data_IF_237450327988
#
_entry.id   IF_237450327988
#
_cell.length_a   1.000
_cell.length_b   1.000
_cell.length_c   1.000
_cell.angle_alpha   90.00
_cell.angle_beta   90.00
_cell.angle_gamma   90.00
#
_symmetry.space_group_name_H-M   'P 1'
#
loop_
_entity.id
_entity.type
_entity.pdbx_description
1 polymer ?
#
# COMPACT_ATOMS: atom_id res chain seq x y z
N UNK A 1 -1.68 -11.24 -13.09
CA UNK A 1 -0.73 -10.07 -12.99
C UNK A 1 -1.64 -8.65 -13.22
N UNK A 2 -2.23 -8.35 -14.86
CA UNK A 2 -3.16 -7.59 -15.17
C UNK A 2 -4.37 -6.89 -13.67
N UNK A 3 -4.71 -7.68 -13.06
CA UNK A 3 -5.61 -7.56 -12.35
C UNK A 3 -5.14 -6.88 -11.08
N UNK A 4 -3.96 -7.47 -10.23
CA UNK A 4 -3.15 -6.57 -9.20
C UNK A 4 -2.96 -5.47 -9.93
N UNK A 5 -2.72 -5.53 -11.02
CA UNK A 5 -2.41 -3.80 -11.28
C UNK A 5 -4.00 -3.08 -11.19
N UNK A 6 -4.42 -3.31 -11.84
CA UNK A 6 -5.85 -2.77 -11.65
C UNK A 6 -6.31 -2.49 -10.14
N UNK A 7 -6.39 -3.25 -9.36
CA UNK A 7 -6.76 -3.09 -7.91
C UNK A 7 -5.64 -2.43 -7.22
N UNK A 8 -4.00 -2.36 -7.60
CA UNK A 8 -3.24 -1.16 -7.15
C UNK A 8 -3.58 -0.05 -8.29
N UNK A 9 -4.18 0.60 -9.24
CA UNK A 9 -4.49 1.30 -9.42
C UNK A 9 -5.36 2.29 -8.69
N UNK A 10 -6.42 1.76 -8.65
CA UNK A 10 -8.07 1.74 -8.46
C UNK A 10 -7.77 2.06 -7.34
N UNK A 11 -6.87 1.57 -6.08
CA UNK A 11 -6.79 2.15 -4.90
C UNK A 11 -6.23 3.23 -4.70
N UNK A 12 -5.04 3.05 -5.34
CA UNK A 12 -4.20 4.47 -5.93
C UNK A 12 -4.72 5.85 -6.29
N UNK A 13 -5.64 5.83 -7.08
CA UNK A 13 -6.44 6.94 -8.02
C UNK A 13 -7.86 7.04 -6.73
N UNK A 14 -8.14 6.40 -5.98
CA UNK A 14 -9.44 6.96 -5.56
C UNK A 14 -8.98 7.37 -4.14
N UNK A 15 -7.71 6.89 -3.45
CA UNK A 15 -6.71 7.61 -2.22
C UNK A 15 -6.86 9.00 -2.67
N UNK A 16 -5.98 9.03 -3.76
CA UNK A 16 -5.64 10.65 -4.30
C UNK A 16 -7.17 11.39 -4.51
N UNK A 17 -7.78 11.24 -4.93
CA UNK A 17 -9.84 11.34 -4.91
C UNK A 17 -9.88 12.12 -3.52
N UNK A 18 -10.15 10.79 -2.93
CA UNK A 18 -10.25 11.37 -1.23
C UNK A 18 -8.93 12.04 -0.67
N UNK A 19 -7.98 11.43 -0.60
CA UNK A 19 -6.91 12.69 0.37
C UNK A 19 -6.68 13.73 -0.35
N UNK A 20 -7.00 14.16 -1.44
CA UNK A 20 -7.05 15.64 -1.65
C UNK A 20 -8.11 16.24 -1.39
N UNK A 21 -9.55 15.79 -1.62
CA UNK A 21 -10.84 16.54 -1.22
C UNK A 21 -10.84 16.41 0.13
N UNK A 22 -10.20 15.91 1.23
CA UNK A 22 -10.24 15.73 2.50
C UNK A 22 -9.13 17.44 2.91
N UNK A 23 -7.53 17.23 2.26
CA UNK A 23 -6.83 18.09 2.68
C UNK A 23 -7.07 19.60 1.98
N UNK A 24 -8.10 19.43 1.03
CA UNK A 24 -8.84 21.37 0.47
C UNK A 24 -9.83 21.12 1.19
N UNK A 25 -10.93 20.54 2.65
CA UNK A 25 -11.49 20.91 3.21
C UNK A 25 -11.36 19.97 4.35
N UNK A 26 -10.06 20.46 5.17
CA UNK A 26 -10.46 19.54 6.45
C UNK A 26 -11.48 19.13 7.43
N UNK A 27 -12.19 20.42 7.52
CA UNK A 27 -13.38 20.20 7.99
C UNK A 27 -13.80 19.25 7.92
N UNK A 28 -14.09 18.51 6.02
CA UNK A 28 -15.33 17.49 5.88
C UNK A 28 -16.37 17.88 5.33
N UNK A 29 -16.47 19.22 5.45
CA UNK A 29 -17.91 19.76 4.75
C UNK A 29 -18.27 19.17 3.46
N UNK A 30 -17.60 19.52 2.69
CA UNK A 30 -17.08 19.16 0.93
C UNK A 30 -17.48 17.34 1.01
N UNK A 31 -17.55 16.83 1.70
CA UNK A 31 -18.11 15.12 1.78
C UNK A 31 -18.90 15.23 2.08
N UNK A 32 -19.72 15.83 3.16
CA UNK A 32 -21.14 15.79 3.67
C UNK A 32 -20.81 15.13 5.26
N UNK A 33 -19.10 14.91 5.28
CA UNK A 33 -18.47 14.55 6.97
C UNK A 33 -17.61 15.16 7.33
N UNK A 34 -18.66 16.38 8.40
CA UNK A 34 -18.42 17.80 9.67
C UNK A 34 -17.75 16.94 10.70
N UNK A 35 -16.11 17.19 10.57
CA UNK A 35 -15.49 17.03 11.79
C UNK A 35 -15.56 16.87 13.32
N UNK A 36 -15.87 17.91 13.51
CA UNK A 36 -16.56 18.06 14.78
C UNK A 36 -17.81 16.82 15.20
N UNK A 37 -18.53 16.21 14.48
CA UNK A 37 -19.45 14.93 14.71
C UNK A 37 -18.42 13.67 14.50
N UNK A 38 -17.48 13.60 13.34
CA UNK A 38 -17.43 12.37 12.97
C UNK A 38 -16.01 12.09 13.98
N UNK A 39 -15.25 12.94 14.35
CA UNK A 39 -13.71 13.06 14.82
C UNK A 39 -13.76 13.37 16.66
N UNK A 40 -15.14 13.26 17.30
CA UNK A 40 -15.51 13.01 18.13
C UNK A 40 -14.55 12.14 19.30
N UNK A 41 -14.26 10.96 18.88
CA UNK A 41 -13.39 10.02 19.60
C UNK A 41 -11.63 9.97 18.69
N UNK A 42 -11.82 10.91 18.33
CA UNK A 42 -10.26 11.22 16.96
C UNK A 42 -9.34 11.69 17.79
N UNK A 43 -7.90 11.32 17.88
CA UNK A 43 -7.14 12.28 18.42
C UNK A 43 -6.59 13.43 17.30
N UNK A 44 -7.37 13.53 15.93
CA UNK A 44 -7.07 14.71 15.24
C UNK A 44 -8.58 15.63 15.55
N UNK A 45 -7.99 16.65 15.16
CA UNK A 45 -9.82 18.12 15.26
C UNK A 45 -10.31 18.05 13.83
N UNK A 46 -9.61 17.88 12.98
CA UNK A 46 -9.65 17.56 11.10
C UNK A 46 -9.34 16.64 10.76
N UNK A 47 -9.56 16.97 9.31
CA UNK A 47 -9.12 15.70 8.30
C UNK A 47 -8.17 15.81 7.29
N UNK A 48 -7.21 17.04 7.82
CA UNK A 48 -6.06 17.12 7.10
C UNK A 48 -4.98 16.08 7.24
N UNK A 49 -4.67 15.44 8.70
CA UNK A 49 -3.72 14.57 8.77
C UNK A 49 -4.60 13.25 8.42
N UNK A 50 -5.47 12.60 8.52
CA UNK A 50 -6.44 11.53 7.50
C UNK A 50 -6.02 11.77 5.99
N UNK A 51 -6.14 13.04 5.39
CA UNK A 51 -6.36 13.51 3.55
C UNK A 51 -5.00 13.39 3.31
N UNK A 52 -3.93 13.12 4.46
CA UNK A 52 -2.10 13.34 3.74
C UNK A 52 -1.79 11.55 3.85
N UNK A 53 -2.21 11.11 4.71
CA UNK A 53 -1.93 9.68 4.82
C UNK A 53 -3.08 9.05 3.99
N UNK A 54 -3.83 9.07 3.59
CA UNK A 54 -4.65 8.98 2.39
C UNK A 54 -3.98 8.74 1.22
N UNK A 55 -3.47 10.51 0.71
CA UNK A 55 -2.88 10.43 -0.47
C UNK A 55 -1.40 10.46 -0.63
N UNK A 56 -0.79 10.02 0.38
CA UNK A 56 0.85 9.60 0.29
C UNK A 56 0.53 7.98 0.61
N UNK A 57 -0.04 7.78 1.43
CA UNK A 57 0.46 5.82 1.57
C UNK A 57 -0.48 5.25 1.31
N UNK A 58 -1.60 6.11 0.61
CA UNK A 58 -2.65 4.60 -0.33
C UNK A 58 -2.97 5.37 -1.66
N UNK A 59 -2.75 6.47 -1.82
CA UNK A 59 -2.39 6.93 -3.26
C UNK A 59 -1.18 6.79 -3.60
N UNK A 60 -0.20 7.87 -3.63
CA UNK A 60 0.96 7.81 -3.93
C UNK A 60 1.32 6.66 -4.24
N UNK A 61 1.90 5.74 -2.94
CA UNK A 61 2.35 4.35 -2.91
C UNK A 61 2.37 3.21 -3.74
N UNK A 62 0.84 3.05 -3.79
CA UNK A 62 0.10 1.90 -4.68
C UNK A 62 0.84 1.93 -5.99
N UNK A 63 0.49 3.37 -6.77
CA UNK A 63 1.23 3.60 -7.98
C UNK A 63 2.48 3.39 -8.12
N UNK A 64 3.43 3.57 -7.14
CA UNK A 64 4.77 3.82 -7.00
C UNK A 64 4.90 1.72 -6.99
N UNK A 65 4.26 1.16 -6.29
CA UNK A 65 4.69 -0.40 -6.53
C UNK A 65 3.87 -0.61 -7.64
N UNK A 66 2.75 -0.12 -8.10
CA UNK A 66 2.50 -0.24 -9.73
C UNK A 66 3.17 -0.28 -11.10
N UNK A 67 3.71 0.87 -10.59
CA UNK A 67 5.29 1.41 -11.02
C UNK A 67 6.09 0.04 -10.78
N UNK A 68 6.78 0.05 -9.63
CA UNK A 68 7.35 -0.97 -9.84
C UNK A 68 7.15 -2.28 -10.43
N UNK A 69 6.04 -2.98 -10.43
CA UNK A 69 5.34 -4.05 -10.51
C UNK A 69 5.60 -4.39 -12.26
N UNK A 70 5.15 -3.23 -13.00
CA UNK A 70 5.58 -2.74 -14.38
C UNK A 70 7.52 -2.83 -14.85
N UNK A 71 8.11 -1.90 -14.44
CA UNK A 71 9.18 -1.22 -14.91
C UNK A 71 9.97 -2.46 -14.14
N UNK A 72 10.02 -3.36 -13.04
CA UNK A 72 10.73 -3.56 -12.14
C UNK A 72 12.41 -3.01 -11.81
N UNK A 73 12.12 -1.85 -11.10
CA UNK A 73 13.08 -1.38 -10.86
C UNK A 73 13.63 -2.19 -9.92
N UNK A 74 15.55 -1.97 -10.20
CA UNK A 74 16.24 -2.47 -8.27
C UNK A 74 16.22 -1.38 -7.17
N UNK A 75 15.18 -1.37 -6.34
CA UNK A 75 14.92 -0.41 -5.84
C UNK A 75 15.94 -0.76 -4.13
N UNK A 76 16.99 0.05 -3.42
CA UNK A 76 18.23 -1.18 -2.63
C UNK A 76 16.86 -1.05 -1.36
N UNK A 77 16.26 0.53 -0.82
CA UNK A 77 15.38 0.37 0.01
C UNK A 77 14.19 -0.43 0.48
N UNK A 78 13.77 -0.78 -0.57
CA UNK A 78 12.68 -1.96 -1.04
C UNK A 78 13.23 -3.05 -0.81
N UNK A 79 14.06 -3.28 -1.14
CA UNK A 79 14.55 -5.05 -1.25
C UNK A 79 15.33 -5.21 0.67
N UNK A 80 15.66 -3.91 1.24
CA UNK A 80 16.12 -3.86 2.40
C UNK A 80 14.76 -4.64 3.43
N UNK A 81 13.54 -4.09 2.81
CA UNK A 81 12.39 -4.29 3.40
C UNK A 81 11.98 -5.34 3.48
N UNK A 82 12.35 -6.27 2.39
CA UNK A 82 11.64 -7.48 2.08
C UNK A 82 12.15 -8.74 2.69
N UNK A 83 11.35 -9.27 3.63
CA UNK A 83 11.82 -10.31 4.20
C UNK A 83 12.35 -11.82 3.00
N UNK A 84 11.58 -11.60 1.84
CA UNK A 84 11.44 -12.74 0.86
C UNK A 84 12.29 -12.27 -0.10
N UNK A 85 13.24 -13.07 -0.14
CA UNK A 85 14.68 -12.89 -0.85
C UNK A 85 14.58 -13.14 -2.55
N UNK A 86 13.84 -13.94 -2.47
CA UNK A 86 13.64 -14.86 -3.70
C UNK A 86 12.96 -14.35 -4.69
N UNK A 87 11.75 -12.94 -4.17
CA UNK A 87 10.75 -12.19 -4.58
C UNK A 87 11.32 -10.80 -5.42
N UNK A 88 10.85 -10.52 -6.08
CA UNK A 88 10.99 -8.83 -6.42
C UNK A 88 10.12 -8.19 -5.78
N UNK A 89 10.97 -6.81 -5.03
CA UNK A 89 10.40 -6.51 -3.55
C UNK A 89 9.11 -5.95 -3.85
N UNK A 90 8.94 -5.39 -5.26
CA UNK A 90 7.19 -4.85 -5.62
C UNK A 90 6.67 -5.76 -5.09
N UNK A 91 6.54 -6.93 -5.02
CA UNK A 91 5.68 -7.98 -4.61
C UNK A 91 5.42 -7.96 -3.24
N UNK A 92 6.56 -7.85 -2.40
CA UNK A 92 6.20 -7.47 -0.79
C UNK A 92 5.60 -6.24 -0.88
N UNK A 93 6.07 -5.64 -1.43
CA UNK A 93 5.57 -3.81 -0.90
C UNK A 93 3.98 -4.03 -1.53
N UNK A 94 3.68 -4.70 -2.31
CA UNK A 94 1.75 -4.91 -3.11
C UNK A 94 1.27 -5.75 -1.67
N UNK A 95 1.93 -6.52 -0.83
CA UNK A 95 1.00 -7.42 -0.07
C UNK A 95 1.37 -6.24 1.13
N UNK A 96 2.20 -5.22 1.32
CA UNK A 96 2.06 -4.19 2.56
C UNK A 96 0.83 -3.45 2.28
N UNK A 97 0.99 -2.90 0.87
CA UNK A 97 -0.39 -2.19 0.56
C UNK A 97 -1.65 -2.71 1.18
N UNK A 98 -1.55 -4.00 0.58
CA UNK A 98 -2.82 -4.91 1.04
C UNK A 98 -3.46 -4.91 2.71
N UNK A 99 -2.55 -5.05 3.22
CA UNK A 99 -2.36 -5.58 5.02
C UNK A 99 -2.52 -3.14 5.31
N UNK A 100 -1.48 -2.70 4.98
CA UNK A 100 -1.75 -1.15 4.98
C UNK A 100 -3.31 -1.02 5.13
N UNK A 101 -3.93 -1.27 3.98
CA UNK A 101 -5.50 -0.39 3.47
C UNK A 101 -6.26 -1.23 4.12
N UNK A 102 -6.35 -2.46 5.01
CA UNK A 102 -7.26 -3.72 5.81
C UNK A 102 -7.06 -2.43 7.11
N UNK A 103 -5.71 -2.43 7.86
CA UNK A 103 -5.58 -1.73 9.09
C UNK A 103 -5.58 -0.12 8.97
N UNK A 104 -5.82 0.48 7.87
CA UNK A 104 -6.39 2.30 7.83
C UNK A 104 -7.91 1.94 8.28
N UNK A 105 -8.80 1.16 6.91
CA UNK A 105 -9.97 0.94 7.49
C UNK A 105 -10.21 0.44 8.54
N UNK A 106 -9.45 -0.09 9.26
CA UNK A 106 -10.04 -0.57 10.62
C UNK A 106 -9.86 0.30 12.19
N UNK A 107 -9.18 1.41 11.64
CA UNK A 107 -8.41 2.60 12.57
C UNK A 107 -9.16 3.88 11.97
N UNK A 108 -9.50 3.88 10.48
CA UNK A 108 -10.69 4.94 10.19
C UNK A 108 -12.50 4.43 11.15
N UNK A 109 -12.72 3.31 10.81
CA UNK A 109 -14.30 2.79 11.62
C UNK A 109 -14.05 2.73 12.52
N UNK A 110 -13.02 2.51 13.55
CA UNK A 110 -12.83 2.69 15.08
C UNK A 110 -12.78 4.07 15.48
N UNK A 111 -11.77 5.28 14.68
CA UNK A 111 -12.42 6.50 15.02
C UNK A 111 -13.51 7.09 14.89
N UNK A 112 -14.09 7.24 13.74
CA UNK A 112 -15.38 7.55 13.35
C UNK A 112 -16.63 6.63 13.78
N UNK A 113 -16.18 5.92 14.84
CA UNK A 113 -17.60 4.85 15.73
C UNK A 113 -18.72 4.56 14.44
N UNK A 114 -18.42 4.04 13.35
CA UNK A 114 -19.22 4.30 12.12
C UNK A 114 -18.26 3.57 11.18
N UNK A 115 -19.30 2.47 10.16
CA UNK A 115 -18.84 1.43 9.40
C UNK A 115 -20.09 1.95 8.30
N UNK A 116 -19.66 2.61 7.16
CA UNK A 116 -20.37 2.68 5.67
C UNK A 116 -19.92 1.71 4.51
N UNK A 117 -20.69 1.48 3.55
CA UNK A 117 -20.72 1.08 2.16
C UNK A 117 -19.03 1.01 2.06
N UNK A 118 -18.29 2.12 2.26
CA UNK A 118 -17.24 2.65 1.14
C UNK A 118 -16.28 1.67 2.14
N UNK A 119 -16.04 1.94 3.61
CA UNK A 119 -15.37 1.05 3.94
C UNK A 119 -15.22 -0.16 3.73
N UNK A 120 -16.33 -0.98 4.01
CA UNK A 120 -16.48 -2.26 3.44
C UNK A 120 -16.25 -2.56 1.63
N UNK A 121 -16.54 -1.45 0.91
CA UNK A 121 -15.69 -1.90 -0.52
C UNK A 121 -14.10 -1.87 -0.49
N UNK A 122 -13.51 -0.70 0.11
CA UNK A 122 -12.10 -0.75 0.69
C UNK A 122 -11.48 -1.47 1.10
N UNK A 123 -11.94 -2.13 2.47
CA UNK A 123 -11.50 -3.26 3.17
C UNK A 123 -11.84 -4.53 2.08
N UNK A 124 -12.25 -4.66 1.57
CA UNK A 124 -12.43 -5.62 0.39
C UNK A 124 -11.16 -5.96 -0.71
N UNK A 125 -11.34 -4.74 -1.46
CA UNK A 125 -10.29 -4.08 -1.94
C UNK A 125 -8.97 -4.41 -1.52
N UNK A 126 -8.58 -4.20 0.00
CA UNK A 126 -7.39 -4.35 0.76
C UNK A 126 -7.44 -5.83 0.63
N UNK A 127 -8.57 -6.60 1.43
CA UNK A 127 -8.39 -7.97 0.61
C UNK A 127 -8.01 -8.64 -0.08
N UNK A 128 -8.47 -8.29 -1.27
CA UNK A 128 -8.37 -8.73 -2.39
C UNK A 128 -7.02 -8.71 -3.45
N UNK A 129 -6.62 -7.49 -2.82
CA UNK A 129 -4.64 -7.03 -3.25
C UNK A 129 -4.52 -8.10 -2.56
N UNK A 130 -4.06 -8.31 -0.78
CA UNK A 130 -3.12 -9.54 -0.33
C UNK A 130 -3.59 -10.88 -1.44
N UNK A 131 -4.86 -11.51 -1.15
CA UNK A 131 -5.17 -12.98 -1.71
C UNK A 131 -4.55 -12.72 -3.14
N UNK A 132 -4.97 -11.89 -4.53
CA UNK A 132 -4.39 -12.18 -5.44
C UNK A 132 -2.84 -12.11 -5.34
N UNK A 133 -2.30 -11.08 -4.69
CA UNK A 133 -0.82 -11.19 -4.31
C UNK A 133 -0.13 -11.95 -4.13
N UNK A 134 -0.86 -12.78 -3.36
CA UNK A 134 -0.24 -14.52 -2.45
C UNK A 134 -0.43 -15.88 -3.65
N UNK A 135 -1.55 -15.53 -4.89
CA UNK A 135 -1.63 -16.41 -5.53
C UNK A 135 -0.25 -17.04 -6.08
N UNK A 136 0.03 -18.27 -6.39
CA UNK A 136 1.10 -18.93 -7.03
C UNK A 136 1.28 -18.48 -8.13
N UNK A 137 0.55 -18.35 -9.10
CA UNK A 137 0.87 -17.45 -10.61
C UNK A 137 1.63 -15.95 -10.55
N UNK A 138 0.92 -15.50 -8.89
CA UNK A 138 1.40 -13.83 -9.05
C UNK A 138 3.25 -14.40 -8.29
N UNK A 139 3.11 -14.92 -7.41
CA UNK A 139 4.24 -15.22 -6.73
C UNK A 139 5.74 -15.71 -8.02
N UNK A 140 5.51 -16.51 -8.90
CA UNK A 140 5.96 -17.09 -9.82
C UNK A 140 6.61 -16.39 -10.67
N UNK A 141 5.36 -15.06 -11.29
CA UNK A 141 5.97 -14.35 -12.04
C UNK A 141 7.20 -12.99 -11.63
N UNK A 142 7.09 -12.85 -10.23
CA UNK A 142 8.36 -11.70 -9.60
C UNK A 142 9.21 -13.06 -8.97
N UNK A 143 9.23 -14.06 -8.93
CA UNK A 143 10.44 -14.73 -8.65
C UNK A 143 12.10 -14.23 -9.54
N UNK A 144 12.64 -13.90 -8.55
CA UNK A 144 14.48 -13.09 -8.78
C UNK A 144 14.66 -14.92 -9.79
N UNK A 145 15.44 -14.74 -11.00
CA UNK A 145 16.59 -15.83 -11.82
C UNK A 145 17.72 -16.27 -10.49
N UNK A 146 17.77 -17.01 -10.52
CA UNK A 146 18.82 -18.03 -9.88
C UNK A 146 19.91 -16.78 -9.81
N UNK A 147 20.76 -16.26 -8.60
CA UNK A 147 21.87 -15.69 -8.54
C UNK A 147 21.71 -14.32 -8.17
N UNK A 148 20.55 -14.00 -9.10
CA UNK A 148 19.91 -12.28 -8.40
C UNK A 148 18.66 -11.80 -7.20
N UNK A 149 18.70 -13.24 -6.14
CA UNK A 149 18.54 -13.27 -4.97
C UNK A 149 19.39 -12.48 -4.04
N UNK A 150 18.83 -11.84 -3.04
CA UNK A 150 19.75 -10.89 -2.33
C UNK A 150 20.98 -11.01 -1.70
N UNK A 151 20.76 -12.70 -0.75
CA UNK A 151 22.15 -13.33 -0.44
C UNK A 151 22.93 -13.76 -1.47
N UNK A 152 22.77 -13.94 -2.49
CA UNK A 152 23.72 -14.27 -3.33
C UNK A 152 25.04 -12.86 -3.63
N UNK A 153 24.44 -11.88 -2.87
CA UNK A 153 25.13 -10.64 -3.71
C UNK A 153 26.30 -10.26 -2.43
N UNK A 154 25.71 -10.57 -1.07
CA UNK A 154 26.43 -10.41 0.05
C UNK A 154 27.43 -11.80 -0.15
N UNK A 155 27.37 -13.14 0.21
CA UNK A 155 28.12 -13.92 -0.57
C UNK A 155 29.18 -14.13 -0.95
N UNK A 156 29.20 -13.43 -2.42
CA UNK A 156 29.80 -13.13 -3.44
C UNK A 156 30.71 -12.06 -2.68
N UNK A 157 30.34 -10.71 -2.51
CA UNK A 157 31.36 -9.85 -2.24
C UNK A 157 32.64 -10.28 -0.64
N UNK A 158 31.39 -10.99 0.06
CA UNK A 158 32.80 -11.83 1.51
C UNK A 158 33.58 -12.68 1.25
N UNK A 159 33.54 -13.20 -0.14
CA UNK A 159 34.32 -14.46 -1.08
C UNK A 159 35.23 -13.82 -1.25
N UNK A 160 34.81 -12.35 -2.19
CA UNK A 160 35.79 -11.73 -2.79
C UNK A 160 36.76 -11.12 -1.94
N UNK A 161 36.51 -10.30 -0.70
CA UNK A 161 37.35 -9.79 0.51
C UNK A 161 38.31 -10.63 1.04
N UNK A 162 38.12 -12.48 0.80
CA UNK A 162 38.86 -12.88 1.69
C UNK A 162 39.60 -13.54 0.55
N UNK A 163 39.63 -12.91 -0.34
CA UNK A 163 40.63 -13.73 -1.44
C UNK A 163 41.60 -12.59 -2.00
#
# INVERSE_FOLDING_TARGET
MLFLYVLQAFLGLGAIAGGVMLIIDPSGSLMGMPADTVLKRSPFSDFLFPGIILLAVFGLFPLLVLYGMVKRPRWAWADALTPFKELHSTWTLSLYVGFGQIIWIMVETYIMNAVSLVHVFYMSLGLLIQIVTLLPSVQRFFLLPPGRGFHTADDQSMRAASR
#
